data_IF_901734662474
#
_entry.id   IF_901734662474
#
_cell.length_a   1.000
_cell.length_b   1.000
_cell.length_c   1.000
_cell.angle_alpha   90.00
_cell.angle_beta   90.00
_cell.angle_gamma   90.00
#
_symmetry.space_group_name_H-M   'P 1'
#
loop_
_entity.id
_entity.type
_entity.pdbx_description
1 polymer ?
#
# COMPACT_ATOMS: atom_id res chain seq x y z
N UNK A 1 1.18 -26.07 25.90
CA UNK A 1 0.92 -25.61 24.85
C UNK A 1 1.73 -26.56 24.06
N UNK A 2 1.30 -26.85 22.76
CA UNK A 2 1.90 -28.07 22.12
C UNK A 2 3.03 -27.19 21.71
N UNK A 3 4.33 -28.02 20.77
CA UNK A 3 4.95 -27.74 20.15
C UNK A 3 4.82 -27.43 18.52
N UNK A 4 4.03 -28.49 18.03
CA UNK A 4 3.58 -28.46 16.56
C UNK A 4 2.54 -27.73 16.19
N UNK A 5 1.89 -27.04 17.22
CA UNK A 5 1.00 -25.81 16.95
C UNK A 5 1.62 -24.57 16.45
N UNK A 6 2.97 -24.46 17.27
CA UNK A 6 3.70 -22.99 17.07
C UNK A 6 4.36 -23.01 15.96
N UNK A 7 5.14 -24.19 15.27
CA UNK A 7 5.41 -24.24 13.91
C UNK A 7 4.27 -24.14 12.96
N UNK A 8 3.52 -24.49 12.83
CA UNK A 8 2.27 -24.48 11.80
C UNK A 8 1.41 -23.35 12.31
N UNK A 9 1.41 -22.48 13.09
CA UNK A 9 0.87 -21.19 13.10
C UNK A 9 2.32 -20.42 12.53
N UNK A 10 3.27 -20.19 12.54
CA UNK A 10 4.23 -19.40 12.50
C UNK A 10 4.63 -19.60 10.66
N UNK A 11 4.39 -20.88 10.40
CA UNK A 11 4.49 -20.88 8.59
C UNK A 11 3.35 -20.10 8.40
N UNK A 12 1.87 -20.25 8.76
CA UNK A 12 0.76 -20.01 8.10
C UNK A 12 1.15 -18.23 8.31
N UNK A 13 1.42 -17.96 9.48
CA UNK A 13 2.13 -15.84 9.49
C UNK A 13 3.06 -15.81 8.81
N UNK A 14 3.93 -16.20 8.31
CA UNK A 14 5.02 -16.36 7.50
C UNK A 14 4.62 -16.41 6.16
N UNK A 15 4.01 -17.12 5.41
CA UNK A 15 2.72 -17.10 4.46
C UNK A 15 2.15 -15.72 3.84
N UNK A 16 1.22 -15.01 5.10
CA UNK A 16 1.00 -13.53 5.15
C UNK A 16 1.51 -12.74 4.66
N UNK A 17 2.88 -12.80 5.34
CA UNK A 17 3.80 -11.51 5.54
C UNK A 17 4.47 -11.75 4.34
N UNK A 18 5.00 -12.89 3.88
CA UNK A 18 6.09 -12.98 2.60
C UNK A 18 4.67 -12.55 1.53
N UNK A 19 3.52 -12.99 1.36
CA UNK A 19 2.73 -11.83 0.10
C UNK A 19 2.64 -11.05 0.39
N UNK A 20 2.49 -10.01 1.48
CA UNK A 20 2.18 -8.55 1.70
C UNK A 20 3.67 -7.88 1.83
N UNK A 21 5.10 -8.80 1.62
CA UNK A 21 5.77 -7.92 1.14
C UNK A 21 6.54 -7.88 -0.11
N UNK A 22 6.16 -9.02 -0.27
CA UNK A 22 6.45 -9.31 -2.16
C UNK A 22 5.51 -7.96 -2.57
N UNK A 23 4.59 -7.88 -2.56
CA UNK A 23 3.49 -5.95 -2.73
C UNK A 23 4.27 -5.29 -2.54
N UNK A 24 5.23 -4.99 -1.56
CA UNK A 24 5.82 -4.00 -1.11
C UNK A 24 6.97 -3.35 -1.79
N UNK A 25 7.71 -4.89 -2.20
CA UNK A 25 9.06 -4.90 -2.94
C UNK A 25 8.85 -4.76 -4.13
N UNK A 26 8.39 -3.79 -4.14
CA UNK A 26 8.03 -2.74 -5.98
C UNK A 26 8.18 -1.42 -5.78
N UNK A 27 9.46 -0.73 -6.20
CA UNK A 27 9.37 0.60 -6.43
C UNK A 27 8.04 1.93 -7.20
N UNK A 28 7.55 0.89 -7.88
CA UNK A 28 6.20 1.51 -8.58
C UNK A 28 5.17 1.60 -7.56
N UNK A 29 4.93 0.59 -6.71
CA UNK A 29 3.91 0.07 -5.80
C UNK A 29 4.20 0.76 -4.55
N UNK A 30 5.23 1.07 -3.83
CA UNK A 30 5.89 1.88 -3.12
C UNK A 30 5.28 3.49 -3.43
N UNK A 31 5.94 4.02 -4.52
CA UNK A 31 5.59 5.54 -5.05
C UNK A 31 3.95 5.84 -4.89
N UNK A 32 3.19 4.79 -5.29
CA UNK A 32 1.82 4.29 -5.23
C UNK A 32 1.21 4.62 -3.60
N UNK A 33 1.55 3.53 -2.74
CA UNK A 33 1.17 3.58 -1.70
C UNK A 33 1.37 4.87 -0.50
N UNK A 34 2.43 5.32 -1.08
CA UNK A 34 3.10 6.78 -0.50
C UNK A 34 1.86 8.47 -0.95
N UNK A 35 1.96 8.02 -2.12
CA UNK A 35 0.96 9.57 -2.63
C UNK A 35 -0.32 8.97 -1.98
N UNK A 36 -1.08 7.60 -2.07
CA UNK A 36 -2.19 7.40 -1.37
C UNK A 36 -1.79 7.67 0.15
N UNK A 37 -1.30 7.36 1.01
CA UNK A 37 -1.00 7.64 2.53
C UNK A 37 -0.24 8.94 2.76
N UNK A 38 -0.13 9.60 1.89
CA UNK A 38 -0.12 11.33 1.79
C UNK A 38 -1.01 11.80 1.68
N UNK A 39 -2.23 11.54 0.69
CA UNK A 39 -3.20 12.40 0.41
C UNK A 39 -5.06 11.74 0.86
N UNK A 40 -4.47 10.51 1.17
CA UNK A 40 -6.35 10.29 1.45
C UNK A 40 -6.68 9.16 0.31
N UNK A 41 -7.32 9.89 -0.75
CA UNK A 41 -7.87 9.73 -1.70
C UNK A 41 -7.29 10.14 -2.89
N UNK A 42 -7.41 9.25 -3.73
CA UNK A 42 -6.74 9.79 -5.30
C UNK A 42 -7.19 9.55 -6.63
N UNK A 43 -8.10 10.17 -7.10
CA UNK A 43 -8.54 9.96 -8.36
C UNK A 43 -7.43 8.85 -9.29
N UNK A 44 -7.80 8.20 -10.10
CA UNK A 44 -6.93 7.45 -11.45
C UNK A 44 -6.13 7.95 -12.17
N UNK A 45 -6.65 8.87 -12.81
CA UNK A 45 -6.05 10.22 -13.79
C UNK A 45 -5.12 10.93 -13.59
N UNK A 46 -5.22 11.02 -11.67
CA UNK A 46 -4.35 12.40 -11.42
C UNK A 46 -3.15 10.91 -10.50
N UNK A 47 -3.66 9.78 -10.42
CA UNK A 47 -2.15 8.77 -10.08
C UNK A 47 -1.52 8.62 -11.38
N UNK A 48 -2.05 8.39 -13.09
CA UNK A 48 -1.18 8.41 -14.06
C UNK A 48 -0.28 9.83 -14.09
N UNK A 49 -0.51 11.08 -14.14
CA UNK A 49 -0.08 12.24 -14.16
C UNK A 49 1.61 12.02 -13.04
N UNK A 50 0.78 11.91 -11.38
CA UNK A 50 2.09 12.24 -10.76
C UNK A 50 2.75 10.88 -10.89
N UNK A 51 2.65 10.14 -11.64
CA UNK A 51 3.58 8.52 -11.43
C UNK A 51 4.57 8.39 -13.15
N UNK A 52 3.91 9.49 -13.94
CA UNK A 52 3.99 9.01 -15.57
C UNK A 52 3.79 8.16 -15.93
N UNK A 53 2.95 7.35 -15.30
CA UNK A 53 2.21 6.12 -16.14
C UNK A 53 1.13 5.66 -16.98
N UNK A 54 1.24 4.46 -18.05
CA UNK A 54 0.26 4.29 -18.79
C UNK A 54 -0.66 3.97 -17.99
N UNK A 55 -2.02 3.77 -18.40
CA UNK A 55 -3.24 2.87 -17.47
C UNK A 55 -3.17 1.82 -17.37
N UNK A 56 -2.50 0.96 -18.32
CA UNK A 56 -2.27 -0.48 -18.55
C UNK A 56 -1.85 -0.90 -17.33
N UNK A 57 -0.41 -0.47 -17.02
CA UNK A 57 0.76 -0.45 -16.05
C UNK A 57 0.19 0.33 -15.00
N UNK A 58 -0.17 0.92 -14.69
CA UNK A 58 -1.14 1.59 -13.28
C UNK A 58 -2.22 0.63 -13.02
N UNK A 59 -3.18 0.28 -13.99
CA UNK A 59 -3.90 -0.86 -12.95
C UNK A 59 -3.62 -2.14 -13.40
N UNK A 60 -2.78 -2.72 -13.72
CA UNK A 60 -2.11 -4.09 -13.59
C UNK A 60 -1.51 -4.08 -11.81
N UNK A 61 -0.29 -2.49 -11.42
CA UNK A 61 -0.05 -2.46 -9.58
C UNK A 61 -1.31 -2.31 -8.75
N UNK A 62 -2.50 -1.64 -9.52
CA UNK A 62 -3.81 -1.37 -8.53
C UNK A 62 -4.60 -2.95 -8.09
N UNK A 63 -4.45 -3.19 -9.39
CA UNK A 63 -5.80 -5.06 -9.25
C UNK A 63 -4.93 -5.85 -8.59
N UNK A 64 -3.14 -5.77 -8.49
CA UNK A 64 -2.56 -6.44 -7.83
C UNK A 64 -2.92 -6.40 -5.88
N UNK A 65 -2.94 -5.17 -5.82
CA UNK A 65 -2.83 -4.31 -4.81
C UNK A 65 -4.43 -4.42 -3.99
N UNK A 66 -5.26 -4.56 -4.88
CA UNK A 66 -6.72 -4.70 -4.65
C UNK A 66 -6.91 -6.14 -4.32
N UNK A 67 -6.58 -6.94 -5.16
CA UNK A 67 -6.76 -8.61 -4.73
C UNK A 67 -6.49 -8.87 -3.45
N UNK A 68 -4.87 -8.02 -2.86
CA UNK A 68 -4.34 -7.98 -1.46
C UNK A 68 -4.98 -7.74 -0.79
N UNK A 69 -6.19 -7.04 -0.48
CA UNK A 69 -7.08 -6.18 0.09
C UNK A 69 -5.99 -4.73 0.97
N UNK A 70 -4.99 -4.20 0.09
CA UNK A 70 -4.03 -3.14 0.66
C UNK A 70 -4.78 -1.93 -0.12
N UNK A 71 -5.23 -1.69 -0.83
CA UNK A 71 -6.28 -0.63 -0.99
C UNK A 71 -7.84 -1.08 -1.76
N UNK A 72 -8.26 0.26 -1.71
CA UNK A 72 -9.86 0.24 -1.69
C UNK A 72 -10.34 1.19 -3.05
N UNK A 73 -11.19 0.76 -3.74
CA UNK A 73 -11.92 1.68 -4.91
C UNK A 73 -13.14 2.78 -4.06
N UNK A 74 -13.32 4.00 -4.43
CA UNK A 74 -14.82 4.39 -4.48
C UNK A 74 -15.22 5.30 -5.94
N UNK A 75 -16.64 4.81 -6.31
CA UNK A 75 -16.85 5.85 -7.73
C UNK A 75 -17.63 6.81 -7.80
N UNK A 76 -16.99 7.89 -8.36
CA UNK A 76 -17.82 9.19 -7.99
C UNK A 76 -17.86 9.68 -9.55
N UNK A 77 -19.24 9.40 -10.03
CA UNK A 77 -19.80 9.81 -11.71
C UNK A 77 -18.99 8.84 -12.37
N UNK A 78 -18.15 9.55 -13.22
CA UNK A 78 -17.02 8.81 -13.81
C UNK A 78 -15.71 8.91 -13.69
N UNK A 79 -15.09 8.99 -12.58
CA UNK A 79 -14.22 8.75 -11.88
C UNK A 79 -14.00 7.80 -10.99
N UNK A 80 -12.77 7.00 -11.13
CA UNK A 80 -12.61 6.04 -9.72
C UNK A 80 -11.39 6.72 -9.06
N UNK A 81 -11.71 7.06 -7.68
CA UNK A 81 -11.20 6.59 -6.60
C UNK A 81 -10.38 5.72 -5.90
N UNK A 82 -9.13 5.92 -5.71
CA UNK A 82 -8.32 4.68 -4.99
C UNK A 82 -7.71 5.51 -3.63
N UNK A 83 -7.76 4.37 -2.40
CA UNK A 83 -7.45 4.95 -0.98
C UNK A 83 -6.44 3.62 -0.61
N UNK A 84 -5.57 3.89 0.14
CA UNK A 84 -4.94 2.81 1.04
C UNK A 84 -5.53 2.95 2.49
N UNK A 85 -6.51 1.83 2.39
CA UNK A 85 -7.79 1.08 3.39
C UNK A 85 -7.01 -0.03 4.88
N UNK A 86 -5.52 -0.83 3.96
CA UNK A 86 -5.42 -1.63 4.94
C UNK A 86 -4.56 -0.94 6.32
N UNK A 87 -4.73 -1.15 7.68
CA UNK A 87 -3.76 -0.93 8.31
C UNK A 87 -3.02 -1.24 9.02
N UNK A 88 -2.57 -2.49 8.72
CA UNK A 88 -1.23 -3.44 8.76
C UNK A 88 -0.33 -2.86 7.47
N UNK A 89 -1.14 -2.79 6.55
CA UNK A 89 0.34 -1.55 5.05
C UNK A 89 0.38 -0.44 5.68
N UNK A 90 -0.43 0.48 6.25
CA UNK A 90 -0.10 1.53 7.07
C UNK A 90 1.17 1.89 7.85
N UNK A 91 0.67 1.29 9.13
CA UNK A 91 1.88 0.44 9.90
C UNK A 91 2.97 0.19 9.20
N UNK A 92 3.60 -0.92 8.47
CA UNK A 92 4.34 -1.52 7.95
C UNK A 92 5.22 -0.06 7.38
N UNK A 93 4.48 0.38 6.23
CA UNK A 93 5.08 1.42 4.95
C UNK A 93 5.26 2.70 5.89
N UNK A 94 5.07 3.09 7.00
CA UNK A 94 5.41 4.20 8.17
C UNK A 94 6.83 3.69 8.46
N UNK A 95 6.72 2.48 8.87
CA UNK A 95 7.67 1.96 9.58
C UNK A 95 8.52 1.56 8.75
N UNK A 96 9.07 1.24 7.69
CA UNK A 96 9.84 1.31 6.34
C UNK A 96 10.63 2.23 6.28
N UNK A 97 9.65 3.76 5.14
CA UNK A 97 9.88 4.82 5.41
C UNK A 97 10.87 5.22 6.51
N UNK A 98 10.34 5.40 7.81
CA UNK A 98 10.89 5.33 8.72
C UNK A 98 12.27 5.08 9.01
N UNK A 99 12.76 3.93 9.07
CA UNK A 99 13.75 3.24 9.00
C UNK A 99 14.65 3.18 8.08
N UNK A 100 14.26 3.29 6.37
CA UNK A 100 15.32 3.08 5.32
C UNK A 100 15.08 4.40 4.92
N UNK A 101 14.13 5.87 5.00
CA UNK A 101 13.91 6.89 4.46
C UNK A 101 14.22 7.82 5.34
N UNK A 102 14.72 8.02 6.34
CA UNK A 102 14.54 9.28 7.74
C UNK A 102 14.02 10.75 7.00
N UNK A 103 14.78 11.08 5.62
CA UNK A 103 14.64 12.32 5.15
C UNK A 103 13.39 12.29 4.39
N UNK A 104 12.19 11.21 4.05
CA UNK A 104 11.25 11.43 3.36
C UNK A 104 9.83 11.57 4.59
N UNK A 105 9.89 11.50 6.25
CA UNK A 105 8.85 11.54 6.61
C UNK A 105 8.36 13.24 7.15
N UNK A 106 9.43 14.19 7.14
CA UNK A 106 8.72 15.54 7.68
C UNK A 106 7.43 15.36 6.61
N UNK A 107 6.95 14.71 4.73
CA UNK A 107 6.11 15.53 4.24
C UNK A 107 4.81 14.27 4.33
N UNK A 108 4.79 13.14 4.87
CA UNK A 108 3.88 11.88 5.36
C UNK A 108 3.02 12.59 7.06
N UNK A 109 3.87 12.77 7.45
CA UNK A 109 3.38 13.42 9.39
C UNK A 109 1.81 14.23 8.95
N UNK A 110 1.67 15.15 8.08
CA UNK A 110 0.87 15.99 8.12
C UNK A 110 -0.83 15.73 7.97
N UNK A 111 -0.72 14.43 7.29
CA UNK A 111 -1.69 13.32 6.78
C UNK A 111 -2.43 12.50 8.10
N UNK A 112 -2.29 12.49 8.82
CA UNK A 112 -2.72 11.90 10.78
C UNK A 112 -3.73 13.20 11.29
N UNK A 113 -3.29 14.76 10.86
CA UNK A 113 -4.17 15.49 11.71
C UNK A 113 -5.17 16.26 11.74
N UNK A 114 -5.81 15.62 10.37
CA UNK A 114 -7.28 16.11 9.75
C UNK A 114 -8.17 15.28 10.07
#
# INVERSE_FOLDING_TARGET
>A
MNPLFIMESIEESAAETETLLSILASRRRLIILCNLMASGEIPVGELMKRLDLAQSALSQHLALMRAAGIVSTRREGTTIYYSLTDTRTKKLLTAIMTILCPEMVPSLSKAEAA
#
